data_IF_072283650300
#
_entry.id   IF_072283650300
#
_cell.length_a   1.000
_cell.length_b   1.000
_cell.length_c   1.000
_cell.angle_alpha   90.00
_cell.angle_beta   90.00
_cell.angle_gamma   90.00
#
_symmetry.space_group_name_H-M   'P 1'
#
loop_
_entity.id
_entity.type
_entity.pdbx_description
1 polymer ?
#
# COMPACT_ATOMS: atom_id res chain seq x y z
N UNK A 1 9.79 24.21 14.43
CA UNK A 1 8.74 23.53 14.30
C UNK A 1 9.36 22.17 15.20
N UNK A 2 8.04 21.73 15.94
CA UNK A 2 8.66 20.16 16.72
C UNK A 2 8.20 19.26 15.26
N UNK A 3 9.01 18.38 15.03
CA UNK A 3 8.67 17.12 14.24
C UNK A 3 7.85 15.91 14.45
N UNK A 4 7.61 15.44 14.38
CA UNK A 4 6.98 14.37 14.60
C UNK A 4 6.86 13.44 15.44
N UNK A 5 8.16 12.70 15.42
CA UNK A 5 9.09 11.95 16.37
C UNK A 5 9.38 13.07 17.97
N UNK A 6 9.35 14.13 17.90
CA UNK A 6 9.47 15.01 19.21
C UNK A 6 7.90 15.15 19.79
N UNK A 7 6.73 14.80 18.85
CA UNK A 7 5.19 14.73 19.56
C UNK A 7 5.38 13.78 20.05
N UNK A 8 5.54 12.41 19.49
CA UNK A 8 5.31 11.54 19.85
C UNK A 8 6.04 11.25 21.01
N UNK A 9 7.34 11.47 21.69
CA UNK A 9 8.01 11.49 23.07
C UNK A 9 7.50 12.21 23.61
N UNK A 10 6.29 13.42 23.97
CA UNK A 10 6.01 14.04 24.46
C UNK A 10 4.48 13.58 25.20
N UNK A 11 4.46 13.16 26.35
CA UNK A 11 3.00 12.36 26.65
C UNK A 11 1.66 13.18 26.58
N UNK A 12 1.88 14.41 26.78
CA UNK A 12 0.73 16.06 26.59
C UNK A 12 0.73 15.99 25.17
N UNK A 13 1.48 16.55 24.62
CA UNK A 13 1.38 16.75 22.89
C UNK A 13 0.65 15.52 22.07
N UNK A 14 1.64 14.42 22.53
CA UNK A 14 0.89 12.98 22.31
C UNK A 14 -0.66 12.98 22.43
N UNK A 15 -0.66 12.79 23.20
CA UNK A 15 -2.07 12.73 23.97
C UNK A 15 -3.23 13.29 22.76
N UNK A 16 -2.58 15.26 23.44
CA UNK A 16 -3.66 16.37 22.06
C UNK A 16 -3.78 15.50 20.74
N UNK A 17 -2.21 15.71 20.32
CA UNK A 17 -2.40 14.94 18.64
C UNK A 17 -3.11 13.53 18.48
N UNK A 18 -3.38 12.79 19.11
CA UNK A 18 -4.07 11.48 18.72
C UNK A 18 -5.70 12.14 19.09
N UNK A 19 -6.03 12.99 20.14
CA UNK A 19 -7.31 13.21 19.26
C UNK A 19 -7.35 14.36 18.60
N UNK A 20 -6.57 15.02 18.40
CA UNK A 20 -6.96 15.90 17.10
C UNK A 20 -6.97 15.45 15.62
N UNK A 21 -5.74 14.00 15.46
CA UNK A 21 -5.86 13.49 14.53
C UNK A 21 -6.89 12.76 13.97
N UNK A 22 -7.65 12.27 15.31
CA UNK A 22 -8.41 10.77 15.22
C UNK A 22 -9.96 11.87 14.39
N UNK A 23 -10.02 13.39 14.62
CA UNK A 23 -11.39 14.05 14.48
C UNK A 23 -10.84 14.36 12.86
N UNK A 24 -9.58 14.59 12.55
CA UNK A 24 -9.28 14.97 10.89
C UNK A 24 -9.44 13.93 10.51
N UNK A 25 -8.94 12.47 11.20
CA UNK A 25 -9.41 11.27 9.96
C UNK A 25 -10.10 10.96 9.82
N UNK A 26 -11.29 10.92 10.82
CA UNK A 26 -13.08 11.00 10.32
C UNK A 26 -13.54 11.87 9.79
N UNK A 27 -12.84 12.78 9.47
CA UNK A 27 -13.34 14.19 8.63
C UNK A 27 -12.90 13.86 6.86
N UNK A 28 -11.69 13.39 6.83
CA UNK A 28 -10.81 13.20 5.61
C UNK A 28 -10.63 11.79 4.94
N UNK A 29 -10.17 11.09 5.75
CA UNK A 29 -9.50 10.11 5.54
C UNK A 29 -10.22 8.14 5.85
N UNK A 30 -11.40 8.97 6.58
CA UNK A 30 -12.05 7.36 6.99
C UNK A 30 -13.56 7.18 5.61
N UNK A 31 -13.63 8.22 4.76
CA UNK A 31 -14.62 7.48 3.58
C UNK A 31 -13.53 6.86 2.76
N UNK A 32 -12.37 6.59 2.46
CA UNK A 32 -11.48 5.89 2.11
C UNK A 32 -11.23 4.94 3.01
N UNK A 33 -10.52 5.06 4.08
CA UNK A 33 -9.95 4.18 4.66
C UNK A 33 -10.54 3.47 5.98
N UNK A 34 -11.94 3.90 6.44
CA UNK A 34 -12.38 2.93 6.84
C UNK A 34 -12.42 3.96 8.32
N UNK A 35 -13.19 4.05 9.04
CA UNK A 35 -13.39 4.30 10.38
C UNK A 35 -12.33 4.65 11.46
N UNK A 36 -12.05 3.30 11.30
CA UNK A 36 -10.77 2.45 12.04
C UNK A 36 -9.49 2.54 11.09
N UNK A 37 -9.28 2.84 9.86
CA UNK A 37 -8.43 2.05 9.25
C UNK A 37 -8.69 1.20 8.28
N UNK A 38 -9.19 0.28 8.73
CA UNK A 38 -10.11 -0.96 8.24
C UNK A 38 -9.36 -0.99 6.40
N UNK A 39 -9.34 -0.37 5.76
CA UNK A 39 -9.25 -0.15 4.27
C UNK A 39 -10.75 -0.57 4.18
N UNK A 40 -10.85 -0.58 2.75
CA UNK A 40 -12.07 -1.10 1.68
C UNK A 40 -11.18 -1.92 0.61
N UNK A 41 -12.37 -2.31 -0.20
CA UNK A 41 -11.38 -3.39 -1.63
C UNK A 41 -10.95 -1.68 -2.47
N UNK A 42 -9.87 -1.78 -2.52
CA UNK A 42 -8.92 -0.94 -3.47
C UNK A 42 -8.12 0.69 -2.38
N UNK A 43 -8.76 0.84 -1.14
CA UNK A 43 -8.13 1.15 0.29
C UNK A 43 -7.32 0.81 0.92
N UNK A 44 -5.98 0.69 1.03
CA UNK A 44 -5.01 -0.15 2.18
C UNK A 44 -5.27 0.08 3.21
N UNK A 45 -5.69 -0.91 4.28
CA UNK A 45 -5.44 -0.78 5.36
C UNK A 45 -4.57 -0.10 6.06
N UNK A 46 -4.77 0.86 7.58
CA UNK A 46 -3.70 1.64 7.75
C UNK A 46 -3.26 0.69 9.28
N UNK A 47 -4.35 -0.27 9.55
CA UNK A 47 -3.97 -1.54 11.18
C UNK A 47 -3.35 -2.42 10.53
N UNK A 48 -2.75 -2.37 9.45
CA UNK A 48 -1.95 -3.71 8.57
C UNK A 48 -0.18 -3.16 9.10
N UNK A 49 0.78 -3.84 9.22
CA UNK A 49 2.27 -3.56 9.73
C UNK A 49 2.73 -3.36 7.80
N UNK A 50 1.89 -4.11 6.94
CA UNK A 50 2.54 -4.07 5.51
C UNK A 50 2.27 -2.86 5.14
N UNK A 51 3.15 -2.27 5.05
CA UNK A 51 3.03 -0.76 4.21
C UNK A 51 3.99 -0.55 2.93
N UNK A 52 2.72 0.16 2.01
CA UNK A 52 3.80 0.01 0.60
C UNK A 52 4.75 1.28 0.47
N UNK A 53 4.66 1.93 1.30
CA UNK A 53 5.81 3.07 0.92
C UNK A 53 6.68 3.73 2.39
N UNK A 54 6.41 2.40 3.67
CA UNK A 54 6.68 2.88 5.06
C UNK A 54 6.01 3.18 5.58
N UNK A 55 6.08 2.31 6.80
CA UNK A 55 5.09 2.47 8.26
C UNK A 55 5.70 3.20 9.12
N UNK A 56 7.01 4.08 8.88
CA UNK A 56 7.13 5.06 9.63
C UNK A 56 6.77 6.18 10.29
N UNK A 57 7.08 7.22 11.43
CA UNK A 57 6.14 8.51 11.16
C UNK A 57 6.79 9.28 9.94
N UNK A 58 8.02 9.51 9.80
CA UNK A 58 8.33 10.33 8.25
C UNK A 58 7.82 9.73 7.23
N UNK A 59 7.64 8.52 7.09
CA UNK A 59 7.28 7.89 5.51
C UNK A 59 5.60 8.08 5.74
N UNK A 60 5.14 7.91 6.47
CA UNK A 60 3.36 8.72 6.60
C UNK A 60 3.15 9.71 6.44
N UNK A 61 4.11 10.90 7.23
CA UNK A 61 4.35 12.09 7.33
C UNK A 61 4.32 12.62 5.60
N UNK A 62 5.32 12.18 5.20
CA UNK A 62 5.34 12.33 3.38
C UNK A 62 4.49 11.88 2.37
N UNK A 63 3.75 10.24 2.94
CA UNK A 63 2.68 10.76 2.16
C UNK A 63 1.53 11.16 1.78
N UNK A 64 1.65 11.93 3.58
CA UNK A 64 0.23 12.59 3.59
C UNK A 64 0.69 13.96 3.16
N UNK A 65 1.76 14.29 3.11
CA UNK A 65 2.39 15.87 2.14
C UNK A 65 2.20 15.86 0.46
N UNK A 66 2.69 14.40 0.21
CA UNK A 66 2.80 14.65 -1.35
C UNK A 66 1.45 13.48 -2.23
N UNK A 67 1.06 12.56 -1.06
CA UNK A 67 0.06 11.96 -2.00
C UNK A 67 0.90 10.66 -2.54
N UNK A 68 -0.28 9.87 -3.37
CA UNK A 68 0.22 8.91 -4.14
C UNK A 68 -0.36 9.28 -5.52
N UNK A 69 0.61 8.87 -6.50
CA UNK A 69 0.05 9.07 -7.64
C UNK A 69 -1.13 10.73 -8.45
N UNK A 70 -0.72 11.30 -7.47
CA UNK A 70 -1.75 12.39 -7.32
C UNK A 70 -1.11 13.19 -7.87
N UNK A 71 -1.81 13.78 -8.84
CA UNK A 71 -1.14 14.60 -10.41
C UNK A 71 -1.19 16.33 -10.25
N UNK A 72 -1.84 16.71 -9.00
CA UNK A 72 -1.69 18.07 -8.92
C UNK A 72 -0.39 18.27 -7.78
N UNK A 73 0.17 17.19 -7.27
CA UNK A 73 2.20 17.52 -6.66
C UNK A 73 2.85 16.52 -7.44
N UNK A 74 3.83 17.51 -7.64
CA UNK A 74 4.71 16.94 -8.83
C UNK A 74 6.35 15.95 -8.12
N UNK A 75 5.81 16.32 -6.67
CA UNK A 75 6.73 15.15 -5.44
C UNK A 75 5.93 14.13 -5.41
N UNK A 76 4.47 13.42 -5.82
CA UNK A 76 3.81 12.68 -5.18
C UNK A 76 4.29 11.56 -5.39
N UNK A 77 4.35 10.10 -4.67
CA UNK A 77 4.86 8.94 -4.59
C UNK A 77 4.01 8.62 -6.07
N UNK A 78 4.98 7.66 -6.78
CA UNK A 78 4.68 7.06 -7.89
C UNK A 78 5.13 5.77 -7.96
N UNK A 79 4.57 5.04 -8.34
CA UNK A 79 4.57 3.59 -9.15
C UNK A 79 3.70 2.90 -10.19
N UNK A 80 3.54 2.42 -10.53
CA UNK A 80 3.24 1.65 -12.09
C UNK A 80 3.58 0.54 -12.46
N UNK A 81 2.48 -0.51 -12.12
CA UNK A 81 2.47 -1.67 -12.65
C UNK A 81 2.34 -2.16 -13.27
N UNK A 82 2.26 -2.69 -15.11
CA UNK A 82 2.18 -2.49 -15.96
C UNK A 82 0.83 -3.93 -16.26
N UNK A 83 0.11 -3.52 -17.58
CA UNK A 83 -0.91 -3.75 -17.58
C UNK A 83 -0.38 -5.19 -18.40
N UNK A 84 0.11 -6.48 -17.76
CA UNK A 84 0.93 -7.23 -19.07
C UNK A 84 -0.36 -7.89 -20.02
N UNK A 85 -1.30 -7.97 -19.32
CA UNK A 85 -2.32 -8.81 -20.45
C UNK A 85 -2.54 -7.98 -21.46
N UNK A 86 -3.68 -6.85 -20.69
CA UNK A 86 -3.99 -5.82 -21.71
C UNK A 86 -2.77 -4.87 -22.76
N UNK A 87 -1.37 -4.75 -22.49
CA UNK A 87 -0.30 -4.14 -22.81
C UNK A 87 0.66 -5.57 -23.61
N UNK A 88 0.14 -6.59 -24.23
CA UNK A 88 0.36 -7.30 -24.67
C UNK A 88 1.75 -7.77 -23.99
N UNK A 89 2.05 -7.87 -23.02
CA UNK A 89 3.52 -8.32 -23.03
C UNK A 89 3.62 -9.98 -21.93
N UNK A 90 2.49 -10.36 -21.61
CA UNK A 90 2.29 -12.10 -21.21
C UNK A 90 1.29 -12.60 -21.86
N UNK A 91 1.25 -13.76 -22.65
CA UNK A 91 0.14 -14.31 -23.07
C UNK A 91 -0.82 -14.94 -21.68
N UNK A 92 -1.57 -14.93 -22.19
CA UNK A 92 -3.11 -15.98 -21.07
C UNK A 92 -2.76 -16.69 -20.40
N UNK A 93 -1.47 -18.03 -20.69
CA UNK A 93 -1.27 -18.70 -19.69
C UNK A 93 -0.50 -18.27 -19.18
N UNK A 94 0.56 -17.85 -19.33
CA UNK A 94 1.50 -17.02 -18.46
C UNK A 94 1.06 -16.24 -17.48
N UNK A 95 0.13 -15.55 -17.43
CA UNK A 95 -0.45 -14.76 -16.69
C UNK A 95 -1.58 -16.10 -15.47
N UNK A 96 -2.23 -16.59 -15.89
CA UNK A 96 -2.59 -17.79 -15.53
C UNK A 96 -1.39 -18.92 -14.28
N UNK A 97 -0.64 -18.98 -15.10
CA UNK A 97 0.58 -19.66 -14.26
C UNK A 97 1.07 -18.58 -13.65
N UNK A 98 1.42 -17.55 -13.33
CA UNK A 98 2.11 -16.63 -12.29
C UNK A 98 1.51 -16.35 -11.49
N UNK A 99 -0.14 -15.84 -11.19
CA UNK A 99 -1.32 -15.98 -10.36
C UNK A 99 -1.46 -17.15 -9.58
N UNK A 100 -0.80 -18.33 -10.04
CA UNK A 100 -0.90 -19.64 -8.98
C UNK A 100 0.46 -19.47 -8.59
N UNK A 101 1.43 -19.27 -9.05
CA UNK A 101 2.71 -18.87 -8.46
C UNK A 101 2.83 -18.25 -6.89
N UNK A 102 1.80 -16.99 -7.20
CA UNK A 102 1.50 -15.69 -6.51
C UNK A 102 0.78 -16.12 -5.34
N UNK A 103 -0.42 -17.00 -5.55
CA UNK A 103 -1.08 -17.48 -5.06
C UNK A 103 -0.57 -18.99 -3.79
N UNK A 104 0.76 -19.23 -4.11
CA UNK A 104 1.25 -20.67 -3.46
C UNK A 104 2.17 -19.85 -2.37
N UNK A 105 2.44 -18.98 -1.98
CA UNK A 105 3.12 -17.74 -1.11
C UNK A 105 1.72 -17.53 -0.05
N UNK A 106 0.43 -17.58 -0.29
CA UNK A 106 -0.74 -17.62 0.86
C UNK A 106 -0.63 -18.81 1.50
N UNK A 107 -0.16 -19.70 1.39
CA UNK A 107 -0.62 -21.57 2.10
C UNK A 107 -2.00 -21.51 1.64
N UNK A 108 -2.29 -21.31 0.31
CA UNK A 108 -3.36 -22.12 -0.44
C UNK A 108 -2.92 -22.87 -1.17
N UNK A 109 -4.17 -23.91 -1.68
CA UNK A 109 -3.86 -25.04 -2.73
C UNK A 109 -3.96 -24.11 -3.82
N UNK A 110 -3.12 -24.40 -4.59
CA UNK A 110 -2.91 -23.78 -6.07
C UNK A 110 -2.75 -24.92 -7.04
N UNK A 111 -2.14 -24.74 -8.19
CA UNK A 111 -2.18 -25.65 -9.35
C UNK A 111 -0.26 -26.02 -9.25
N UNK A 112 -0.07 -26.65 -8.62
CA UNK A 112 1.77 -26.88 -8.54
C UNK A 112 2.42 -26.44 -9.73
N UNK A 113 1.53 -27.02 -10.75
CA UNK A 113 2.32 -27.70 -11.77
C UNK A 113 2.18 -26.06 -12.97
N UNK A 114 1.50 -25.50 -12.48
CA UNK A 114 1.61 -24.19 -13.18
C UNK A 114 1.81 -22.97 -12.14
N UNK A 115 2.28 -23.27 -11.17
CA UNK A 115 3.24 -22.35 -10.17
C UNK A 115 4.62 -22.81 -10.56
N UNK A 116 5.03 -23.91 -10.85
CA UNK A 116 6.35 -24.13 -11.37
C UNK A 116 6.95 -23.59 -12.75
N UNK A 117 5.66 -23.00 -13.48
CA UNK A 117 6.17 -22.37 -15.19
C UNK A 117 6.09 -21.29 -14.26
N UNK A 118 5.10 -20.72 -13.32
CA UNK A 118 4.59 -19.17 -13.21
C UNK A 118 6.05 -18.81 -12.35
N UNK A 119 6.93 -19.73 -11.94
CA UNK A 119 8.02 -19.07 -10.99
C UNK A 119 9.32 -18.12 -11.97
N UNK A 120 9.27 -19.11 -13.55
CA UNK A 120 9.72 -18.41 -14.32
C UNK A 120 9.91 -17.08 -14.34
N UNK A 121 8.13 -17.12 -14.93
CA UNK A 121 7.71 -15.85 -15.40
C UNK A 121 7.84 -14.52 -14.16
N UNK A 122 7.76 -15.02 -13.27
CA UNK A 122 7.92 -14.09 -11.64
C UNK A 122 8.77 -13.48 -11.71
N UNK A 123 9.70 -14.39 -12.11
CA UNK A 123 11.23 -13.96 -11.99
C UNK A 123 12.10 -13.10 -13.06
N UNK A 124 11.42 -13.27 -14.28
CA UNK A 124 11.88 -12.24 -15.27
C UNK A 124 11.07 -11.19 -15.56
N UNK A 125 9.35 -10.95 -14.60
CA UNK A 125 9.05 -9.88 -15.01
C UNK A 125 8.39 -9.44 -13.74
N UNK A 126 8.64 -9.83 -12.85
CA UNK A 126 7.32 -9.30 -11.49
C UNK A 126 8.87 -9.08 -10.13
N UNK A 127 9.52 -9.94 -9.91
CA UNK A 127 10.53 -9.92 -8.99
C UNK A 127 11.62 -8.61 -8.86
N UNK A 128 11.63 -7.81 -10.19
CA UNK A 128 12.35 -6.49 -10.04
C UNK A 128 11.64 -5.45 -9.03
N UNK A 129 10.39 -5.46 -9.27
CA UNK A 129 9.46 -4.56 -8.33
C UNK A 129 9.57 -5.43 -6.71
N UNK A 130 8.77 -6.74 -6.97
CA UNK A 130 7.86 -7.49 -5.79
C UNK A 130 8.89 -8.13 -4.93
N UNK A 131 10.61 -7.64 -5.45
CA UNK A 131 11.64 -9.23 -4.81
C UNK A 131 11.52 -10.12 -5.26
N UNK A 132 12.67 -11.02 -5.15
CA UNK A 132 12.59 -12.07 -5.37
C UNK A 132 11.84 -13.49 -4.52
N UNK A 133 11.81 -12.90 -3.00
CA UNK A 133 10.84 -13.79 -2.02
C UNK A 133 9.60 -12.96 -2.45
N UNK A 134 9.32 -12.03 -3.15
CA UNK A 134 7.80 -11.61 -3.18
C UNK A 134 7.24 -10.55 -1.95
N UNK A 135 8.51 -10.16 -1.07
CA UNK A 135 7.75 -9.45 -0.35
C UNK A 135 7.48 -7.86 -0.31
N UNK A 136 7.92 -7.41 -1.52
CA UNK A 136 7.20 -6.22 -1.84
C UNK A 136 9.10 -4.90 -1.80
N UNK A 137 8.76 -4.23 -2.79
CA UNK A 137 10.09 -3.43 -2.24
C UNK A 137 9.29 -1.95 -1.86
N UNK A 138 9.42 -1.35 -0.49
CA UNK A 138 8.71 -0.16 -0.06
C UNK A 138 8.91 1.45 -1.03
N UNK A 139 10.65 1.37 -1.41
CA UNK A 139 10.77 2.50 -2.21
C UNK A 139 10.11 2.48 -3.63
N UNK A 140 9.44 1.59 -4.39
CA UNK A 140 8.99 1.00 -5.30
C UNK A 140 7.44 1.01 -5.05
N UNK A 141 7.00 1.37 -3.23
CA UNK A 141 5.22 1.09 -3.24
C UNK A 141 4.63 0.05 -3.76
N UNK A 142 5.38 -1.19 -3.85
CA UNK A 142 5.39 -2.63 -4.23
C UNK A 142 4.57 -3.44 -3.30
N UNK A 143 3.50 -3.82 -3.35
CA UNK A 143 3.38 -4.56 -2.29
C UNK A 143 4.22 -5.86 -2.21
N UNK A 144 3.69 -6.16 -0.34
CA UNK A 144 4.06 -7.56 -0.13
C UNK A 144 3.32 -8.69 -0.84
N UNK A 145 3.95 -9.72 -1.64
CA UNK A 145 2.34 -10.52 -1.85
C UNK A 145 2.32 -11.88 -1.33
N UNK A 146 3.51 -12.30 -0.16
CA UNK A 146 3.40 -13.18 1.09
C UNK A 146 1.87 -12.77 1.93
N UNK A 147 1.84 -11.28 1.67
CA UNK A 147 0.31 -11.21 2.55
C UNK A 147 -0.96 -11.64 2.72
N UNK A 148 -1.41 -12.08 3.80
CA UNK A 148 -2.83 -12.54 4.01
C UNK A 148 -3.72 -11.15 3.94
N UNK A 149 -3.42 -9.69 3.91
CA UNK A 149 -4.17 -9.45 3.87
C UNK A 149 -4.08 -8.41 2.88
N UNK A 150 -4.96 -8.52 1.31
CA UNK A 150 -4.68 -8.10 -0.35
C UNK A 150 -5.38 -6.94 -0.23
N UNK A 151 -4.91 -5.56 -0.58
CA UNK A 151 -5.77 -4.63 -0.97
C UNK A 151 -6.76 -4.55 -1.93
N UNK A 152 -6.92 -5.47 -3.37
CA UNK A 152 -7.84 -5.63 -3.77
C UNK A 152 -8.49 -7.31 -3.74
N UNK A 153 -8.52 -8.00 -2.85
CA UNK A 153 -8.94 -9.29 -2.88
C UNK A 153 -7.55 -10.01 -3.04
N UNK A 154 -7.37 -11.05 -2.75
CA UNK A 154 -6.34 -12.97 -3.34
C UNK A 154 -6.96 -13.62 -4.34
N UNK A 155 -8.05 -13.39 -4.30
CA UNK A 155 -8.82 -14.73 -5.23
C UNK A 155 -7.91 -14.53 -6.45
N UNK A 156 -7.93 -15.77 -7.07
CA UNK A 156 -7.43 -16.19 -8.44
C UNK A 156 -8.18 -15.28 -9.40
N UNK A 157 -9.23 -14.87 -9.18
CA UNK A 157 -9.70 -14.11 -10.36
C UNK A 157 -9.58 -12.75 -10.43
N UNK A 158 -9.23 -11.87 -8.81
CA UNK A 158 -9.07 -10.63 -8.46
C UNK A 158 -7.46 -10.39 -9.35
N UNK A 159 -6.69 -11.81 -8.71
CA UNK A 159 -4.94 -11.35 -8.76
C UNK A 159 -4.79 -12.03 -10.79
N UNK A 160 -5.64 -12.49 -11.16
CA UNK A 160 -5.82 -12.66 -12.92
C UNK A 160 -5.90 -11.04 -12.97
N UNK A 161 -7.13 -10.29 -12.70
CA UNK A 161 -7.44 -9.18 -12.92
C UNK A 161 -6.41 -7.86 -12.61
N UNK A 162 -5.58 -8.27 -11.98
CA UNK A 162 -4.49 -7.36 -11.55
C UNK A 162 -3.68 -7.35 -12.37
N UNK A 163 -3.19 -8.23 -12.80
CA UNK A 163 -1.89 -8.96 -13.77
C UNK A 163 -2.50 -8.21 -15.10
N UNK A 164 -3.50 -8.94 -15.49
CA UNK A 164 -4.03 -8.67 -16.61
C UNK A 164 -4.03 -6.89 -17.00
N UNK A 165 -4.57 -5.87 -16.23
CA UNK A 165 -5.27 -5.08 -16.64
C UNK A 165 -4.06 -3.16 -15.62
N UNK A 166 -3.38 -3.97 -14.65
CA UNK A 166 -3.22 -3.01 -13.69
C UNK A 166 -4.15 -2.67 -12.77
N UNK A 167 -3.24 -2.50 -11.99
CA UNK A 167 -4.67 -1.42 -10.84
C UNK A 167 -3.54 0.36 -10.31
N UNK A 168 -4.13 1.09 -10.56
CA UNK A 168 -3.43 2.54 -10.26
C UNK A 168 -4.61 3.65 -9.48
N UNK A 169 -4.60 2.86 -8.35
CA UNK A 169 -5.15 3.29 -6.83
C UNK A 169 -4.15 5.29 -6.72
N UNK A 170 -5.16 5.90 -6.14
CA UNK A 170 -4.66 7.08 -6.01
C UNK A 170 -4.92 7.63 -4.39
N UNK A 171 -4.02 8.66 -3.94
CA UNK A 171 -4.29 9.02 -2.39
C UNK A 171 -4.24 10.69 -2.80
N UNK A 172 -5.18 11.33 -2.51
CA UNK A 172 -4.38 12.97 -2.31
C UNK A 172 -3.79 13.46 -1.80
N UNK A 173 -2.65 14.19 -2.39
CA UNK A 173 -2.02 14.98 -1.13
C UNK A 173 -2.93 16.04 -0.24
N UNK A 174 -2.26 16.28 0.86
CA UNK A 174 -2.60 16.27 2.09
C UNK A 174 -1.71 17.83 2.05
N UNK A 175 -0.73 18.14 2.06
CA UNK A 175 -0.11 19.61 1.66
C UNK A 175 -0.54 20.33 0.82
N UNK A 176 -0.49 21.55 1.61
CA UNK A 176 -1.24 22.84 1.11
C UNK A 176 -2.85 22.52 1.08
N UNK A 177 -3.73 21.40 1.88
CA UNK A 177 -5.08 21.33 1.95
C UNK A 177 -4.83 21.62 3.35
N UNK A 178 -4.66 21.11 4.57
CA UNK A 178 -4.19 21.04 6.02
C UNK A 178 -2.86 21.99 6.04
N UNK A 179 -2.88 22.52 7.44
CA UNK A 179 -1.79 23.35 7.61
C UNK A 179 -1.18 22.22 8.57
N UNK A 180 0.39 22.29 8.34
CA UNK A 180 1.06 21.13 8.99
C UNK A 180 1.11 20.55 10.26
N UNK A 181 0.62 21.52 10.97
CA UNK A 181 0.38 20.74 12.28
C UNK A 181 -0.98 19.98 12.50
N UNK A 182 -2.01 20.25 11.52
CA UNK A 182 -3.27 18.78 11.24
C UNK A 182 -2.19 17.94 10.44
N UNK A 183 -1.40 17.82 9.82
CA UNK A 183 -0.88 16.50 9.18
C UNK A 183 -0.33 16.02 9.60
N UNK A 184 0.77 16.93 11.09
CA UNK A 184 1.78 15.93 12.19
C UNK A 184 0.79 14.98 13.08
N UNK A 185 -0.51 16.08 13.48
CA UNK A 185 -1.36 15.50 14.60
C UNK A 185 -2.40 14.08 13.56
N UNK A 186 -2.32 14.06 12.38
CA UNK A 186 -2.84 13.35 11.14
C UNK A 186 -1.90 11.95 11.70
N UNK A 187 -1.03 12.17 11.14
CA UNK A 187 0.49 11.39 11.28
C UNK A 187 0.60 10.28 12.35
N UNK A 188 0.72 11.12 13.37
CA UNK A 188 0.35 10.18 14.92
C UNK A 188 -0.17 9.69 15.00
N UNK A 189 -1.76 9.86 14.41
CA UNK A 189 -3.33 9.08 14.61
C UNK A 189 -3.02 7.83 13.69
N UNK A 190 -2.10 8.20 12.38
CA UNK A 190 -2.41 7.08 11.79
C UNK A 190 -0.81 5.94 12.13
N UNK A 191 0.09 6.62 12.42
CA UNK A 191 0.75 5.76 13.12
C UNK A 191 0.47 4.49 14.25
N UNK A 192 -0.09 4.77 15.16
CA UNK A 192 -0.86 4.48 16.12
C UNK A 192 -1.73 3.55 16.11
N UNK A 193 -2.69 3.58 14.70
CA UNK A 193 -3.10 2.49 14.15
C UNK A 193 -2.59 0.91 13.69
N UNK A 194 -1.26 0.95 12.95
CA UNK A 194 -0.93 0.01 11.88
C UNK A 194 0.49 -0.37 13.20
N UNK A 195 0.29 -0.60 14.01
CA UNK A 195 1.37 -1.25 14.64
C UNK A 195 2.93 -1.11 14.90
N UNK A 196 3.17 0.41 14.27
CA UNK A 196 4.68 1.09 14.85
C UNK A 196 5.84 0.29 14.00
N UNK A 197 6.20 0.72 12.99
CA UNK A 197 7.38 0.71 12.27
C UNK A 197 7.88 1.97 13.32
#
# INVERSE_FOLDING_TARGET
>A
ALDVSEIANDSELLNFSMAGGKAVFADNCAPCHGTGGSGNPGFPSLQDDAWLWGGTLDAINETLHVGIRWDANEDTRFNDMPAFGRDELLERDQIEDVVEYVLSFTGRETDAAAADRGAVVFEENCASCHGEDAKGIQDLGAPNLTDAIWLYGGSKETLTETVMNSRSGVMPAWGGRLDEETIKMLTVYVHSLGGGQ
#
